data_IF_199792902029
#
_entry.id   IF_199792902029
#
_cell.length_a   1.000
_cell.length_b   1.000
_cell.length_c   1.000
_cell.angle_alpha   90.00
_cell.angle_beta   90.00
_cell.angle_gamma   90.00
#
_symmetry.space_group_name_H-M   'P 1'
#
loop_
_entity.id
_entity.type
_entity.pdbx_description
1 polymer ?
#
# COMPACT_ATOMS: atom_id res chain seq x y z
N UNK A 1 -0.61 -0.14 -11.69
CA UNK A 1 -0.03 -0.59 -10.76
C UNK A 1 0.86 -1.23 -11.30
N UNK A 2 2.44 -0.86 -11.02
CA UNK A 2 3.30 -1.02 -12.05
C UNK A 2 5.03 -1.85 -10.73
N UNK A 3 5.67 -2.11 -11.24
CA UNK A 3 6.87 -2.52 -10.36
C UNK A 3 8.02 -2.14 -11.27
N UNK A 4 8.64 -1.20 -9.89
CA UNK A 4 10.03 -0.49 -10.54
C UNK A 4 10.17 0.39 -11.75
N UNK A 5 8.72 0.85 -12.27
CA UNK A 5 9.07 1.46 -12.84
C UNK A 5 8.78 1.27 -14.37
N UNK A 6 8.58 -0.42 -14.92
CA UNK A 6 8.84 -1.23 -15.95
C UNK A 6 7.43 -1.25 -16.39
N UNK A 7 6.81 -0.46 -17.50
CA UNK A 7 5.77 -0.69 -18.18
C UNK A 7 5.28 -2.08 -18.69
N UNK A 8 6.28 -2.72 -18.22
CA UNK A 8 6.19 -4.57 -19.02
C UNK A 8 5.13 -5.05 -17.58
N UNK A 9 5.70 -4.84 -16.34
CA UNK A 9 5.47 -5.37 -15.33
C UNK A 9 4.40 -4.93 -14.43
N UNK A 10 2.83 -4.43 -15.41
CA UNK A 10 1.62 -4.64 -14.83
C UNK A 10 1.00 -5.02 -13.16
N UNK A 11 1.27 -5.19 -12.30
CA UNK A 11 1.07 -6.25 -10.73
C UNK A 11 -0.44 -5.93 -10.35
N UNK A 12 -0.92 -4.89 -10.45
CA UNK A 12 -2.47 -4.67 -10.55
C UNK A 12 -3.09 -3.16 -10.64
N UNK A 13 -3.88 -3.20 -10.14
CA UNK A 13 -5.03 -1.75 -10.20
C UNK A 13 -5.19 -0.91 -8.83
N UNK A 14 -5.16 0.37 -9.33
CA UNK A 14 -5.32 1.23 -8.07
C UNK A 14 -6.69 1.97 -8.55
N UNK A 15 -7.42 1.76 -6.60
CA UNK A 15 -8.67 1.60 -7.10
C UNK A 15 -9.01 3.36 -6.54
N UNK A 16 -8.04 3.44 -5.72
CA UNK A 16 -8.43 5.23 -5.49
C UNK A 16 -6.80 5.71 -5.41
N UNK A 17 -7.13 7.16 -5.92
CA UNK A 17 -6.04 7.78 -5.93
C UNK A 17 -6.37 9.37 -5.60
N UNK A 18 -5.81 9.88 -4.50
CA UNK A 18 -6.37 11.35 -3.55
C UNK A 18 -5.18 12.10 -2.91
N UNK A 19 -5.42 13.12 -3.39
CA UNK A 19 -4.21 14.36 -2.70
C UNK A 19 -5.23 14.10 -0.86
N UNK A 20 -3.91 14.60 0.29
CA UNK A 20 -4.41 15.10 1.23
C UNK A 20 -3.41 16.09 1.56
N UNK A 21 -4.05 16.25 3.26
CA UNK A 21 -2.50 16.87 3.31
C UNK A 21 -0.95 17.11 3.84
N UNK A 22 -0.84 15.57 3.69
CA UNK A 22 0.65 14.90 3.71
C UNK A 22 0.73 14.68 2.04
N UNK A 23 0.16 14.78 1.20
CA UNK A 23 0.38 14.05 -0.08
C UNK A 23 -0.07 13.60 -0.95
N UNK A 24 0.35 12.64 -1.71
CA UNK A 24 -0.86 11.69 -2.99
C UNK A 24 -1.27 10.40 -2.01
N UNK A 25 -2.10 10.01 -1.69
CA UNK A 25 -2.71 8.85 -1.10
C UNK A 25 -3.03 7.73 -2.33
N UNK A 26 -2.99 6.53 -2.25
CA UNK A 26 -3.36 5.52 -2.92
C UNK A 26 -4.01 4.55 -2.52
N UNK A 27 -4.78 3.68 -2.78
CA UNK A 27 -5.21 2.42 -2.68
C UNK A 27 -5.88 1.44 -3.87
N UNK A 28 -5.09 0.34 -3.79
CA UNK A 28 -5.32 -0.53 -4.82
C UNK A 28 -5.08 -1.96 -4.40
N UNK A 29 -4.97 -2.61 -5.42
CA UNK A 29 -5.73 -4.13 -5.29
C UNK A 29 -4.17 -4.91 -6.34
N UNK A 30 -3.35 -5.66 -5.36
CA UNK A 30 -2.51 -6.51 -6.45
C UNK A 30 -3.06 -7.57 -6.72
N UNK A 31 -3.02 -8.15 -7.94
CA UNK A 31 -3.40 -9.65 -8.53
C UNK A 31 -2.86 -10.66 -8.48
N UNK A 32 -3.21 -11.11 -7.64
CA UNK A 32 -2.55 -12.65 -7.50
C UNK A 32 -2.55 -13.65 -8.45
N UNK A 33 -3.19 -13.29 -9.51
CA UNK A 33 -3.28 -14.38 -10.82
C UNK A 33 -1.76 -13.57 -11.64
N UNK A 34 -1.35 -12.88 -11.42
CA UNK A 34 -0.03 -11.93 -12.65
C UNK A 34 0.88 -12.81 -11.37
N UNK A 35 2.26 -13.46 -12.40
CA UNK A 35 3.02 -13.74 -11.66
C UNK A 35 3.93 -13.06 -11.03
N UNK A 36 3.88 -12.04 -11.79
CA UNK A 36 5.03 -10.56 -10.57
C UNK A 36 3.95 -10.48 -9.36
N UNK A 37 2.90 -10.11 -9.73
CA UNK A 37 1.96 -9.34 -8.58
C UNK A 37 1.86 -10.67 -7.63
N UNK A 38 1.90 -12.31 -7.44
CA UNK A 38 2.39 -12.98 -6.63
C UNK A 38 3.48 -12.41 -5.45
N UNK A 39 4.56 -12.68 -6.38
CA UNK A 39 6.03 -12.33 -5.89
C UNK A 39 5.56 -11.19 -5.16
N UNK A 40 5.45 -9.85 -5.90
CA UNK A 40 5.16 -8.56 -4.86
C UNK A 40 4.39 -8.83 -3.81
N UNK A 41 3.54 -9.19 -3.34
CA UNK A 41 2.72 -9.26 -2.96
C UNK A 41 3.37 -9.97 -1.46
N UNK A 42 4.32 -11.19 -1.67
CA UNK A 42 4.97 -12.03 -1.12
C UNK A 42 5.93 -10.94 -0.32
N UNK A 43 6.93 -10.58 -1.03
CA UNK A 43 7.49 -9.14 -0.75
C UNK A 43 7.05 -8.38 0.55
N UNK A 44 5.80 -7.92 0.29
CA UNK A 44 5.29 -6.54 0.69
C UNK A 44 4.86 -7.30 2.25
N UNK A 45 4.08 -8.37 2.02
CA UNK A 45 4.27 -9.27 3.26
C UNK A 45 5.19 -9.19 4.33
N UNK A 46 6.13 -9.86 3.52
CA UNK A 46 7.59 -10.57 4.12
C UNK A 46 8.31 -8.69 4.81
N UNK A 47 7.43 -7.76 4.62
CA UNK A 47 8.38 -6.20 3.95
C UNK A 47 9.44 -6.03 3.75
N UNK A 48 10.14 -6.78 2.92
CA UNK A 48 11.35 -6.78 2.32
C UNK A 48 10.82 -5.66 1.21
N UNK A 49 9.70 -5.02 0.99
CA UNK A 49 9.89 -3.70 0.04
C UNK A 49 8.67 -3.29 0.52
N UNK A 50 8.64 -2.20 0.04
CA UNK A 50 7.31 -1.27 1.15
C UNK A 50 7.24 0.49 0.71
N UNK A 51 8.46 0.48 -0.52
CA UNK A 51 8.59 1.81 -1.54
C UNK A 51 7.55 2.02 -2.28
N UNK A 52 7.29 3.12 -2.27
CA UNK A 52 6.26 3.87 -3.77
C UNK A 52 6.99 4.53 -4.49
N UNK A 53 6.93 5.24 -5.66
CA UNK A 53 7.59 6.30 -6.81
C UNK A 53 6.38 6.65 -7.46
N UNK A 54 6.30 7.63 -8.03
CA UNK A 54 5.91 8.42 -9.08
C UNK A 54 6.74 8.57 -10.23
N UNK A 55 6.23 8.56 -11.28
CA UNK A 55 6.40 9.08 -12.85
C UNK A 55 5.10 9.95 -13.14
N UNK A 56 6.10 11.46 -13.27
CA UNK A 56 4.91 12.60 -13.33
C UNK A 56 6.04 13.20 -14.66
N UNK A 57 5.13 14.18 -15.52
CA UNK A 57 5.59 15.61 -16.17
C UNK A 57 4.95 16.46 -14.84
N UNK A 58 6.51 17.34 -15.58
CA UNK A 58 6.17 19.03 -14.64
C UNK A 58 5.13 20.09 -16.00
N UNK A 59 4.20 20.28 -15.54
CA UNK A 59 3.70 21.32 -16.05
C UNK A 59 4.14 22.70 -15.76
N UNK A 60 4.09 22.90 -14.31
CA UNK A 60 4.83 24.57 -13.67
C UNK A 60 5.63 24.03 -12.36
N UNK A 61 6.92 24.81 -12.30
CA UNK A 61 7.39 24.84 -11.02
C UNK A 61 8.16 26.25 -11.01
N UNK A 62 8.94 26.58 -10.05
CA UNK A 62 9.33 27.81 -9.81
C UNK A 62 10.88 27.17 -9.02
N UNK A 63 11.68 28.07 -9.45
CA UNK A 63 12.90 28.16 -8.32
C UNK A 63 12.61 28.81 -7.13
N UNK A 64 13.30 28.55 -5.93
CA UNK A 64 13.21 28.38 -4.58
C UNK A 64 14.70 29.17 -4.27
N UNK A 65 15.15 30.73 -4.69
CA UNK A 65 17.00 31.01 -4.65
C UNK A 65 17.30 30.51 -3.52
N UNK A 66 16.30 31.25 -1.88
CA UNK A 66 17.23 30.81 -1.35
C UNK A 66 17.68 29.77 -0.96
N UNK A 67 16.50 28.56 -1.22
CA UNK A 67 17.07 26.89 -0.47
C UNK A 67 17.60 26.29 -1.76
N UNK A 68 18.09 26.88 -2.98
CA UNK A 68 18.35 26.53 -4.13
C UNK A 68 17.79 25.15 -4.67
N UNK A 69 16.29 25.47 -4.39
CA UNK A 69 15.06 24.01 -4.82
C UNK A 69 14.09 24.41 -5.64
N UNK A 70 14.08 23.39 -6.67
CA UNK A 70 12.89 23.56 -7.19
C UNK A 70 11.80 22.97 -6.82
N UNK A 71 11.32 23.82 -6.73
CA UNK A 71 9.37 23.61 -6.11
C UNK A 71 8.93 23.16 -7.52
N UNK A 72 8.11 21.77 -7.38
CA UNK A 72 6.57 21.38 -8.29
C UNK A 72 5.71 21.94 -7.71
N UNK A 73 4.93 23.05 -8.68
CA UNK A 73 3.54 23.84 -8.44
C UNK A 73 2.34 22.88 -9.04
N UNK A 74 2.45 22.03 -9.88
CA UNK A 74 1.95 21.39 -10.96
C UNK A 74 2.08 20.19 -11.69
N UNK A 75 1.81 19.07 -11.46
CA UNK A 75 2.38 17.98 -12.61
C UNK A 75 1.14 17.10 -12.76
N UNK A 76 1.58 16.62 -13.89
CA UNK A 76 0.83 15.54 -14.80
C UNK A 76 1.19 14.51 -14.09
N UNK A 77 0.24 13.71 -13.21
CA UNK A 77 0.70 12.29 -12.85
C UNK A 77 0.41 11.21 -13.85
N UNK A 78 1.42 10.28 -14.25
CA UNK A 78 1.87 9.88 -15.34
C UNK A 78 1.79 7.84 -14.55
N UNK A 79 2.12 7.76 -13.84
CA UNK A 79 2.27 6.03 -13.04
C UNK A 79 2.51 6.44 -12.03
N UNK A 80 2.24 4.65 -11.26
CA UNK A 80 3.07 4.99 -9.96
C UNK A 80 3.20 3.60 -9.60
N UNK A 81 4.64 3.50 -9.45
CA UNK A 81 4.88 2.16 -9.21
C UNK A 81 5.36 1.76 -7.12
N UNK A 82 5.03 0.39 -7.07
CA UNK A 82 5.98 -0.28 -6.20
C UNK A 82 7.28 -0.46 -6.11
N UNK A 83 8.30 0.13 -5.69
CA UNK A 83 10.00 0.05 -5.39
C UNK A 83 10.61 -0.46 -4.47
N UNK A 84 11.50 -0.73 -4.40
CA UNK A 84 12.65 -1.06 -3.67
C UNK A 84 12.95 0.18 -2.92
N UNK A 85 13.35 1.18 -3.36
CA UNK A 85 14.35 2.48 -3.14
C UNK A 85 13.64 3.57 -4.23
N UNK A 86 12.80 4.26 -2.90
CA UNK A 86 11.39 5.27 -3.22
C UNK A 86 12.93 6.69 -3.72
N UNK A 87 12.35 7.75 -4.40
CA UNK A 87 13.30 8.73 -4.62
C UNK A 87 13.20 9.64 -3.33
N UNK A 88 11.18 9.48 -2.78
CA UNK A 88 11.14 10.44 -1.70
C UNK A 88 11.24 9.40 -0.64
N UNK A 89 11.92 9.07 0.34
CA UNK A 89 12.23 8.50 1.71
C UNK A 89 10.57 8.18 2.17
N UNK A 90 9.65 9.00 2.75
CA UNK A 90 8.29 8.82 3.15
C UNK A 90 7.63 8.36 2.02
N UNK A 91 7.83 7.78 0.64
CA UNK A 91 6.65 7.07 0.27
C UNK A 91 6.59 5.79 0.01
N UNK A 92 5.81 5.77 1.28
CA UNK A 92 5.79 4.19 2.26
C UNK A 92 4.25 3.18 2.00
N UNK A 93 4.16 2.09 1.93
CA UNK A 93 2.98 1.41 2.01
C UNK A 93 2.45 1.30 3.48
N UNK A 94 1.49 1.63 3.85
CA UNK A 94 1.12 2.35 5.30
C UNK A 94 0.54 0.76 5.49
N UNK A 95 -0.08 -0.03 4.57
CA UNK A 95 -0.35 -1.66 5.14
C UNK A 95 -0.92 -2.30 4.27
N UNK A 96 -0.51 -3.94 4.65
CA UNK A 96 -0.70 -4.58 3.25
C UNK A 96 -1.87 -5.52 3.72
N UNK A 97 -3.25 -5.52 3.20
CA UNK A 97 -4.63 -5.96 3.98
C UNK A 97 -4.54 -7.37 3.71
N UNK A 98 -4.74 -8.49 4.35
CA UNK A 98 -4.77 -9.80 4.52
C UNK A 98 -6.49 -10.41 4.26
N UNK A 99 -6.51 -10.92 3.52
CA UNK A 99 -8.16 -11.38 3.27
C UNK A 99 -8.00 -12.11 4.13
N UNK A 100 -8.55 -12.23 5.66
CA UNK A 100 -8.93 -13.63 6.48
C UNK A 100 -9.46 -14.50 5.74
N UNK A 101 -9.24 -15.79 5.90
CA UNK A 101 -9.82 -16.57 5.16
C UNK A 101 -10.96 -16.83 5.85
N UNK A 102 -11.93 -17.54 5.81
CA UNK A 102 -13.60 -17.71 6.83
C UNK A 102 -13.12 -19.47 7.37
N UNK A 103 -12.42 -19.89 7.10
CA UNK A 103 -12.08 -20.76 7.98
C UNK A 103 -11.51 -20.06 9.26
N UNK A 104 -10.45 -19.01 9.00
CA UNK A 104 -9.51 -19.04 10.57
C UNK A 104 -10.51 -17.71 10.87
N UNK A 105 -11.78 -16.75 10.13
CA UNK A 105 -12.76 -16.18 10.75
C UNK A 105 -13.28 -17.08 11.95
N UNK A 106 -14.44 -18.22 11.12
CA UNK A 106 -14.99 -19.34 11.92
C UNK A 106 -14.11 -19.53 13.19
N UNK A 107 -12.50 -19.74 12.85
CA UNK A 107 -12.22 -20.50 14.30
C UNK A 107 -11.89 -19.38 15.30
N UNK A 108 -11.52 -18.06 14.95
CA UNK A 108 -11.78 -17.09 15.65
C UNK A 108 -13.06 -16.98 16.91
N UNK A 109 -14.64 -17.03 15.92
CA UNK A 109 -15.27 -16.92 16.80
C UNK A 109 -16.01 -17.91 17.54
N UNK A 110 -15.27 -19.21 16.81
CA UNK A 110 -15.38 -20.31 17.98
C UNK A 110 -14.55 -20.15 19.22
N UNK A 111 -13.41 -20.04 19.17
CA UNK A 111 -12.57 -19.28 20.57
C UNK A 111 -12.96 -18.31 21.19
N UNK A 112 -13.69 -17.07 20.57
CA UNK A 112 -14.26 -16.48 21.45
C UNK A 112 -15.48 -16.64 21.90
N UNK A 113 -16.49 -17.36 21.34
CA UNK A 113 -17.87 -18.36 22.54
C UNK A 113 -17.71 -19.22 22.83
N UNK A 114 -16.27 -20.11 23.19
CA UNK A 114 -16.15 -20.83 24.04
C UNK A 114 -15.38 -20.31 25.40
N UNK A 115 -14.85 -18.69 25.09
CA UNK A 115 -14.01 -18.29 26.02
C UNK A 115 -14.94 -17.37 26.76
N UNK A 116 -16.20 -16.95 26.39
CA UNK A 116 -17.04 -16.52 26.77
C UNK A 116 -18.31 -17.20 27.35
N UNK A 117 -18.31 -18.91 26.88
CA UNK A 117 -18.78 -19.83 28.06
C UNK A 117 -18.28 -20.14 29.27
N UNK A 118 -16.76 -19.96 28.87
CA UNK A 118 -15.98 -20.44 30.13
C UNK A 118 -15.97 -18.94 31.94
N UNK A 119 -15.64 -17.94 30.76
CA UNK A 119 -16.49 -16.95 31.69
C UNK A 119 -17.56 -16.78 32.41
N UNK A 120 -18.64 -17.12 32.19
CA UNK A 120 -20.09 -17.23 32.25
C UNK A 120 -19.64 -18.48 33.44
N UNK A 121 -19.27 -19.55 33.30
CA UNK A 121 -18.85 -20.71 34.19
C UNK A 121 -18.73 -20.41 35.16
N UNK A 122 -17.46 -19.53 35.26
CA UNK A 122 -16.81 -19.23 36.64
C UNK A 122 -17.49 -18.06 37.64
N UNK A 123 -18.39 -17.37 37.04
CA UNK A 123 -19.43 -16.62 37.35
C UNK A 123 -20.54 -16.99 38.59
N UNK A 124 -20.71 -18.29 37.70
CA UNK A 124 -21.92 -18.60 38.91
C UNK A 124 -21.25 -19.35 39.86
N UNK A 125 -21.94 -19.24 41.39
CA UNK A 125 -21.28 -19.70 42.28
C UNK A 125 -21.92 -21.49 42.63
#
# INVERSE_FOLDING_TARGET
MLWQHDPSEPIGVWEEIAEDARGLRVRGRILEEVARGREVLSLLRAKAVDGLSIGFRTIRSRMDEKRSVRVLLEVDLWEISIVTFPMNEAARIAGVKQAVSPQEAGQDLHQLALSIARARHIMQP
#
